data_IF_959312694952
#
_entry.id   IF_959312694952
#
_cell.length_a   1.000
_cell.length_b   1.000
_cell.length_c   1.000
_cell.angle_alpha   90.00
_cell.angle_beta   90.00
_cell.angle_gamma   90.00
#
_symmetry.space_group_name_H-M   'P 1'
#
loop_
_entity.id
_entity.type
_entity.pdbx_description
1 polymer ?
#
# COMPACT_ATOMS: atom_id res chain seq x y z
N UNK A 1 26.88 2.04 13.87
CA UNK A 1 25.72 2.67 13.42
C UNK A 1 25.88 3.75 13.00
N UNK A 2 25.25 4.02 11.88
CA UNK A 2 24.89 5.21 10.69
C UNK A 2 23.62 5.77 11.10
N UNK A 3 23.43 6.68 11.63
CA UNK A 3 21.74 7.07 11.75
C UNK A 3 22.20 7.53 10.25
N UNK A 4 20.82 7.72 9.59
CA UNK A 4 20.54 7.94 8.21
C UNK A 4 19.22 9.47 8.57
N UNK A 5 19.01 10.87 8.61
CA UNK A 5 18.33 11.40 8.10
C UNK A 5 18.60 11.16 6.59
N UNK A 6 16.93 11.13 6.14
CA UNK A 6 16.92 11.78 4.79
C UNK A 6 15.41 12.15 4.61
N UNK A 7 15.51 13.80 3.94
CA UNK A 7 14.40 14.49 3.75
C UNK A 7 14.23 14.13 2.32
N UNK A 8 13.28 12.56 1.64
CA UNK A 8 12.97 12.46 0.58
C UNK A 8 11.63 12.45 0.84
N UNK A 9 10.86 13.54 0.13
CA UNK A 9 9.36 13.57 0.18
C UNK A 9 8.58 14.47 1.21
N UNK A 10 7.84 14.99 1.44
CA UNK A 10 7.25 15.97 2.25
C UNK A 10 6.81 15.72 3.49
N UNK A 11 8.14 14.82 4.24
CA UNK A 11 7.94 14.63 5.69
C UNK A 11 9.20 14.44 6.23
N UNK A 12 9.11 13.70 7.36
CA UNK A 12 10.35 13.36 8.17
C UNK A 12 10.47 11.91 8.15
N UNK A 13 11.99 12.07 7.45
CA UNK A 13 12.64 10.15 7.48
C UNK A 13 13.74 9.92 8.16
N UNK A 14 14.16 8.94 8.88
CA UNK A 14 14.80 8.64 9.75
C UNK A 14 15.34 6.57 9.61
N UNK A 15 16.48 6.52 9.60
CA UNK A 15 16.70 4.91 9.47
C UNK A 15 17.98 4.75 9.67
N UNK A 16 18.79 3.58 9.97
CA UNK A 16 20.06 3.17 9.85
C UNK A 16 19.77 1.55 9.32
N UNK A 17 21.45 1.99 8.76
CA UNK A 17 21.83 0.40 8.09
C UNK A 17 22.82 0.18 8.68
N UNK A 18 22.98 -0.82 8.78
CA UNK A 18 24.10 -1.83 9.28
C UNK A 18 24.98 -3.21 8.58
N UNK A 19 25.76 -2.66 8.14
CA UNK A 19 27.17 -4.17 7.12
C UNK A 19 27.52 -4.84 8.34
N UNK A 20 27.58 -5.89 8.59
CA UNK A 20 28.75 -6.66 8.81
C UNK A 20 28.95 -7.99 8.04
N UNK A 21 30.36 -7.90 8.05
CA UNK A 21 31.16 -9.03 7.51
C UNK A 21 31.41 -10.20 8.73
N UNK A 22 30.62 -11.21 8.10
CA UNK A 22 30.89 -12.70 9.62
C UNK A 22 31.45 -13.55 8.22
N UNK A 23 31.96 -14.58 8.85
CA UNK A 23 32.24 -15.41 8.48
C UNK A 23 31.64 -16.41 7.33
N UNK A 24 30.20 -16.25 7.96
CA UNK A 24 28.86 -16.98 6.93
C UNK A 24 28.89 -16.06 6.08
N UNK A 25 29.39 -14.78 5.32
CA UNK A 25 29.10 -14.19 5.00
C UNK A 25 29.04 -12.83 4.96
N UNK A 26 28.11 -11.49 3.76
CA UNK A 26 27.90 -10.60 4.40
C UNK A 26 26.33 -10.34 5.05
N UNK A 27 25.93 -9.95 6.35
CA UNK A 27 24.70 -9.40 6.95
C UNK A 27 24.62 -8.21 6.35
N UNK A 28 23.79 -7.85 5.88
CA UNK A 28 23.04 -6.61 6.00
C UNK A 28 21.68 -6.02 6.85
N UNK A 29 21.05 -5.37 7.59
CA UNK A 29 20.29 -5.30 8.37
C UNK A 29 19.72 -3.88 8.51
N UNK A 30 19.10 -3.42 8.67
CA UNK A 30 18.49 -2.06 8.91
C UNK A 30 16.71 -1.41 8.80
N UNK A 31 16.34 -0.60 9.55
CA UNK A 31 15.35 -0.04 9.18
C UNK A 31 15.14 1.87 9.06
N UNK A 32 13.92 1.54 8.26
CA UNK A 32 13.83 3.13 7.81
C UNK A 32 12.12 3.68 8.45
N UNK A 33 12.33 3.94 8.89
CA UNK A 33 10.68 4.96 9.00
C UNK A 33 10.58 6.56 8.96
N UNK A 34 9.33 6.41 8.23
CA UNK A 34 9.05 7.77 7.75
C UNK A 34 7.60 8.49 8.02
N UNK A 35 7.51 9.89 8.78
CA UNK A 35 6.29 10.22 8.98
C UNK A 35 5.89 11.28 8.69
N UNK A 36 4.52 11.75 8.31
CA UNK A 36 3.65 12.77 7.51
C UNK A 36 4.56 12.75 6.06
N UNK A 37 4.51 11.94 5.50
CA UNK A 37 4.55 11.40 4.16
C UNK A 37 3.54 11.48 3.36
N UNK A 38 3.59 12.43 2.34
CA UNK A 38 2.42 12.28 1.02
C UNK A 38 2.45 11.28 0.51
N UNK A 39 1.12 10.64 0.51
CA UNK A 39 0.90 8.63 -0.33
C UNK A 39 0.92 8.76 -1.93
N UNK A 40 0.74 9.69 -1.51
CA UNK A 40 0.52 10.49 -3.35
C UNK A 40 2.23 10.10 -3.80
N UNK A 41 2.96 10.86 -2.66
CA UNK A 41 4.66 11.14 -3.67
C UNK A 41 5.36 9.59 -3.72
N UNK A 42 4.96 8.99 -2.21
CA UNK A 42 5.10 8.04 -2.35
C UNK A 42 4.61 6.74 -3.28
N UNK A 43 3.83 6.45 -3.21
CA UNK A 43 2.76 5.52 -4.31
C UNK A 43 3.89 5.77 -6.13
N UNK A 44 3.84 7.42 -6.42
CA UNK A 44 3.98 7.15 -7.82
C UNK A 44 6.15 7.03 -7.57
N UNK A 45 6.77 7.39 -6.49
CA UNK A 45 8.50 7.38 -6.67
C UNK A 45 8.37 5.55 -6.69
N UNK A 46 7.42 4.59 -6.17
CA UNK A 46 7.66 3.60 -5.90
C UNK A 46 6.67 2.95 -7.52
N UNK A 47 6.55 3.57 -7.98
CA UNK A 47 5.50 2.52 -9.46
C UNK A 47 4.36 2.25 -9.35
N UNK A 48 3.57 2.44 -8.13
CA UNK A 48 2.62 2.02 -7.76
C UNK A 48 1.62 2.58 -8.68
N UNK A 49 1.16 2.34 -9.75
CA UNK A 49 0.17 2.76 -11.09
C UNK A 49 -1.58 1.59 -11.01
N UNK A 50 -1.61 0.95 -9.56
CA UNK A 50 -3.20 0.41 -9.40
C UNK A 50 -4.27 1.60 -9.14
N UNK A 51 -3.71 2.63 -8.89
CA UNK A 51 -4.75 3.47 -8.12
C UNK A 51 -4.35 4.95 -7.42
N UNK A 52 -4.56 5.68 -7.60
CA UNK A 52 -3.96 7.10 -6.30
C UNK A 52 -4.87 6.90 -5.25
N UNK A 53 -3.73 7.71 -4.46
CA UNK A 53 -4.54 7.66 -2.71
C UNK A 53 -3.70 8.75 -2.44
N UNK A 54 -4.79 9.75 -1.79
CA UNK A 54 -4.26 10.91 -1.15
C UNK A 54 -4.30 10.71 0.74
N UNK A 55 -3.21 11.60 1.37
CA UNK A 55 -3.17 11.58 3.14
C UNK A 55 -2.12 11.71 3.25
N UNK A 56 -1.31 11.70 4.45
CA UNK A 56 -0.28 11.58 5.28
C UNK A 56 0.11 9.86 5.64
N UNK A 57 0.98 9.56 5.02
CA UNK A 57 1.38 8.35 5.43
C UNK A 57 2.29 8.19 6.66
N UNK A 58 2.34 7.12 7.05
CA UNK A 58 3.53 7.19 8.11
C UNK A 58 3.76 5.36 7.95
N UNK A 59 5.30 5.50 7.81
CA UNK A 59 5.61 3.84 7.84
C UNK A 59 6.78 3.27 8.52
N UNK A 60 7.13 1.88 8.78
CA UNK A 60 8.54 1.73 9.40
C UNK A 60 8.75 0.48 8.22
N UNK A 61 10.04 0.04 8.21
CA UNK A 61 10.99 -0.54 7.10
C UNK A 61 11.84 -1.60 7.85
N UNK A 62 11.73 -2.98 7.99
CA UNK A 62 12.69 -3.37 8.50
C UNK A 62 13.13 -4.04 7.47
N UNK A 63 14.57 -4.32 6.77
CA UNK A 63 15.04 -5.20 5.93
C UNK A 63 16.23 -5.83 6.66
N UNK A 64 16.45 -7.27 5.89
CA UNK A 64 17.76 -7.76 6.67
C UNK A 64 17.91 -8.85 5.72
N UNK A 65 19.37 -9.04 4.78
CA UNK A 65 19.69 -9.35 3.79
C UNK A 65 21.11 -10.75 4.34
N UNK A 66 21.14 -11.36 4.33
CA UNK A 66 21.95 -12.81 4.84
C UNK A 66 22.17 -13.50 3.58
N UNK A 67 23.39 -13.99 3.01
CA UNK A 67 23.55 -15.55 2.26
C UNK A 67 22.70 -15.17 1.31
N UNK A 68 22.59 -14.10 0.17
CA UNK A 68 21.41 -14.06 -0.53
C UNK A 68 19.97 -14.12 -0.32
N UNK A 69 19.49 -13.74 0.72
CA UNK A 69 18.37 -13.90 1.16
C UNK A 69 17.90 -12.79 2.00
N UNK A 70 17.24 -12.04 0.97
CA UNK A 70 16.50 -10.78 1.45
C UNK A 70 15.05 -11.38 2.64
N UNK A 71 15.07 -10.72 4.20
CA UNK A 71 13.74 -10.53 4.29
C UNK A 71 13.38 -8.97 4.81
N UNK A 72 11.65 -8.89 4.46
CA UNK A 72 11.80 -7.20 4.83
C UNK A 72 10.01 -7.20 5.24
N UNK A 73 9.73 -6.74 6.28
CA UNK A 73 8.97 -6.44 7.07
C UNK A 73 8.65 -4.71 6.87
N UNK A 74 7.39 -4.45 6.57
CA UNK A 74 6.68 -3.10 6.67
C UNK A 74 5.59 -3.10 6.91
N UNK A 75 5.30 -1.92 7.71
CA UNK A 75 3.85 -1.81 8.19
C UNK A 75 3.31 -0.21 7.97
N UNK A 76 2.81 0.10 7.23
CA UNK A 76 2.35 1.64 6.70
C UNK A 76 1.00 1.86 7.25
N UNK A 77 0.64 3.00 7.57
CA UNK A 77 -0.25 3.67 7.92
C UNK A 77 -1.21 5.13 7.77
N UNK A 78 -1.90 5.27 6.80
CA UNK A 78 -2.74 6.38 6.90
C UNK A 78 -3.63 6.92 8.03
N UNK A 79 -3.76 7.62 9.36
CA UNK A 79 -4.32 8.22 10.16
C UNK A 79 -5.74 8.66 10.12
N UNK A 80 -5.30 9.98 9.20
CA UNK A 80 -5.78 10.80 8.95
C UNK A 80 -6.56 10.59 7.32
N UNK A 81 -6.84 9.12 7.13
CA UNK A 81 -7.38 8.86 5.72
C UNK A 81 -7.28 9.74 4.56
N UNK A 82 -7.68 9.85 3.63
CA UNK A 82 -8.03 10.37 2.21
C UNK A 82 -9.05 9.80 1.16
N UNK A 83 -8.74 9.73 0.21
CA UNK A 83 -9.77 9.00 -1.09
C UNK A 83 -8.89 8.39 -1.90
N UNK A 84 -8.85 7.17 -1.93
CA UNK A 84 -8.58 6.03 -2.97
C UNK A 84 -9.18 6.16 -4.29
N UNK A 85 -8.62 6.27 -5.49
CA UNK A 85 -9.26 5.88 -6.28
C UNK A 85 -8.72 4.65 -7.06
N UNK A 86 -9.79 3.58 -7.54
CA UNK A 86 -8.84 1.99 -8.11
C UNK A 86 -9.53 2.40 -9.80
N UNK A 87 -8.15 2.34 -10.46
CA UNK A 87 -8.31 3.02 -12.10
C UNK A 87 -8.41 1.36 -12.29
N UNK A 88 -8.37 0.24 -11.92
CA UNK A 88 -9.13 -0.67 -12.49
C UNK A 88 -10.78 -1.04 -12.60
N UNK A 89 -11.52 -0.07 -11.69
CA UNK A 89 -12.61 -0.25 -11.84
C UNK A 89 -13.16 0.75 -12.66
N UNK A 90 -11.98 1.66 -13.52
CA UNK A 90 -12.84 2.69 -15.00
C UNK A 90 -12.76 1.57 -16.04
N UNK A 91 -11.85 0.58 -15.71
CA UNK A 91 -11.39 -0.62 -17.15
C UNK A 91 -12.91 -1.33 -16.61
N UNK A 92 -13.27 -1.98 -15.73
CA UNK A 92 -14.59 -2.52 -15.52
C UNK A 92 -15.79 -1.65 -15.99
N UNK A 93 -16.03 -0.58 -15.71
CA UNK A 93 -17.04 0.15 -15.73
C UNK A 93 -17.06 0.50 -16.97
N UNK A 94 -16.01 0.07 -18.29
CA UNK A 94 -16.04 0.68 -19.41
C UNK A 94 -16.95 -0.77 -19.70
N UNK A 95 -16.89 -1.79 -19.47
CA UNK A 95 -17.43 -3.45 -19.77
C UNK A 95 -18.97 -3.23 -18.69
N UNK A 96 -19.51 -2.65 -17.93
CA UNK A 96 -20.55 -2.48 -17.11
C UNK A 96 -21.24 -1.71 -18.46
N UNK A 97 -20.84 -0.92 -19.39
CA UNK A 97 -22.05 -0.06 -20.10
C UNK A 97 -22.99 -1.24 -20.68
N UNK A 98 -22.68 -2.28 -20.99
CA UNK A 98 -23.19 -3.23 -20.80
C UNK A 98 -24.25 -4.29 -20.31
N UNK A 99 -24.30 -3.54 -18.96
CA UNK A 99 -25.63 -3.57 -17.51
C UNK A 99 -26.60 -3.04 -17.89
N UNK A 100 -27.81 -3.98 -18.18
CA UNK A 100 -28.89 -3.19 -18.28
C UNK A 100 -29.91 -2.62 -17.07
N UNK A 101 -29.26 -3.16 -15.82
CA UNK A 101 -29.90 -3.21 -14.52
C UNK A 101 -29.19 -1.77 -14.18
N UNK A 102 -28.09 -1.32 -14.26
CA UNK A 102 -27.47 -0.48 -13.61
C UNK A 102 -27.17 -0.47 -12.41
N UNK A 103 -27.11 -1.71 -11.38
CA UNK A 103 -26.91 -1.84 -10.51
C UNK A 103 -25.30 -2.32 -10.71
N UNK A 104 -24.99 -3.13 -11.51
CA UNK A 104 -23.07 -3.18 -11.34
C UNK A 104 -22.68 -1.89 -11.75
N UNK A 105 -23.18 -0.71 -12.61
CA UNK A 105 -22.70 0.50 -12.44
C UNK A 105 -23.06 1.16 -11.41
N UNK A 106 -23.93 1.33 -10.66
CA UNK A 106 -23.85 1.78 -9.54
C UNK A 106 -23.17 1.88 -8.37
N UNK A 107 -22.68 0.27 -7.96
CA UNK A 107 -21.90 -0.25 -7.10
C UNK A 107 -20.69 0.06 -7.47
N UNK A 108 -19.88 -0.40 -9.42
CA UNK A 108 -18.42 0.06 -9.16
C UNK A 108 -18.67 1.45 -9.37
N UNK A 109 -19.16 2.64 -9.61
CA UNK A 109 -19.26 4.34 -9.49
C UNK A 109 -18.69 4.38 -8.05
N UNK A 110 -19.44 3.53 -6.99
CA UNK A 110 -19.35 4.08 -5.54
C UNK A 110 -18.01 3.62 -5.42
N UNK A 111 -17.07 2.66 -6.10
CA UNK A 111 -15.95 1.59 -5.47
C UNK A 111 -15.02 2.71 -6.31
N UNK A 112 -15.10 3.20 -7.09
CA UNK A 112 -14.35 3.97 -7.85
C UNK A 112 -13.57 4.92 -7.09
N UNK A 113 -14.45 5.68 -6.28
CA UNK A 113 -13.71 6.43 -5.27
C UNK A 113 -13.96 6.27 -4.00
N UNK A 114 -13.49 5.61 -3.30
CA UNK A 114 -13.67 5.39 -1.64
C UNK A 114 -12.79 6.25 -1.02
N UNK A 115 -13.86 6.98 -0.32
CA UNK A 115 -13.49 7.40 1.32
C UNK A 115 -13.18 6.91 2.36
N UNK A 116 -11.99 7.13 2.86
CA UNK A 116 -11.65 6.06 4.01
C UNK A 116 -10.87 7.17 5.08
N UNK A 117 -11.25 6.76 6.21
CA UNK A 117 -11.25 7.12 7.79
C UNK A 117 -9.41 6.91 7.85
N UNK A 118 -9.33 5.32 7.59
CA UNK A 118 -8.36 5.24 8.47
C UNK A 118 -7.75 4.21 6.96
N UNK A 119 -6.19 3.73 7.04
CA UNK A 119 -5.80 2.63 5.85
C UNK A 119 -4.26 2.04 6.58
N UNK A 120 -4.30 0.91 6.70
CA UNK A 120 -3.14 0.30 7.19
C UNK A 120 -3.13 -1.06 6.34
N UNK A 121 -1.59 -1.08 6.14
CA UNK A 121 -0.68 -2.30 5.21
C UNK A 121 0.29 -2.82 5.74
N UNK A 122 0.64 -4.28 5.69
CA UNK A 122 1.44 -4.84 6.46
C UNK A 122 2.03 -5.65 5.06
N UNK A 123 3.66 -5.76 5.25
CA UNK A 123 3.86 -6.63 4.43
C UNK A 123 4.96 -7.33 4.82
N UNK A 124 5.34 -8.32 4.70
CA UNK A 124 6.10 -9.61 5.19
C UNK A 124 6.44 -10.00 3.78
N UNK A 125 7.85 -10.31 3.99
CA UNK A 125 8.70 -11.40 2.95
C UNK A 125 10.01 -12.05 3.42
N UNK A 126 9.82 -13.22 3.09
CA UNK A 126 10.91 -14.19 3.62
C UNK A 126 11.40 -15.07 2.30
N UNK A 127 12.38 -14.85 1.70
CA UNK A 127 12.80 -15.10 0.30
C UNK A 127 12.24 -14.19 -0.79
N UNK A 128 11.22 -14.96 -1.53
CA UNK A 128 10.69 -15.03 -2.60
C UNK A 128 8.96 -15.00 -2.62
N UNK A 129 8.73 -15.32 -1.23
CA UNK A 129 7.37 -15.72 -0.94
C UNK A 129 6.91 -13.74 -0.28
N UNK A 130 6.30 -13.05 -0.89
CA UNK A 130 5.73 -11.33 -0.53
C UNK A 130 4.58 -11.74 -0.50
N UNK A 131 3.89 -11.10 0.94
CA UNK A 131 2.36 -11.40 1.27
C UNK A 131 2.29 -9.74 2.11
N UNK A 132 1.26 -9.89 1.58
CA UNK A 132 0.56 -8.28 1.55
C UNK A 132 -0.76 -8.79 2.55
N UNK A 133 -0.91 -7.92 3.54
CA UNK A 133 -1.95 -7.44 4.39
C UNK A 133 -2.20 -6.08 4.14
N UNK A 134 -4.03 -5.84 4.20
CA UNK A 134 -4.34 -4.30 3.82
C UNK A 134 -5.55 -4.26 4.56
N UNK A 135 -5.92 -3.39 5.43
CA UNK A 135 -7.10 -2.86 5.89
C UNK A 135 -7.21 -1.84 5.83
N UNK A 136 -8.13 -1.05 4.72
CA UNK A 136 -8.87 0.60 4.24
C UNK A 136 -10.39 0.36 5.23
N UNK A 137 -10.49 1.22 5.83
CA UNK A 137 -11.46 2.00 6.98
C UNK A 137 -12.82 3.08 5.94
N UNK A 138 -13.64 2.83 5.97
CA UNK A 138 -14.68 3.55 4.95
C UNK A 138 -15.07 5.00 6.59
N UNK A 139 -15.78 6.09 5.45
CA UNK A 139 -15.69 6.78 6.28
C UNK A 139 -17.59 6.58 6.36
N UNK A 140 -17.77 7.34 7.49
CA UNK A 140 -19.21 7.04 8.15
C UNK A 140 -19.89 8.01 6.92
N UNK A 141 -20.52 7.14 6.01
CA UNK A 141 -21.80 8.41 5.81
C UNK A 141 -23.03 7.84 6.06
N UNK A 142 -23.94 9.45 7.07
CA UNK A 142 -24.61 8.95 7.15
C UNK A 142 -25.90 9.30 6.09
N UNK A 143 -27.14 8.43 5.83
CA UNK A 143 -28.00 8.42 5.39
C UNK A 143 -28.27 8.23 3.40
N UNK A 144 -26.72 7.61 3.38
CA UNK A 144 -27.04 6.61 1.61
C UNK A 144 -27.07 5.64 1.42
N UNK A 145 -27.91 4.63 0.63
CA UNK A 145 -28.47 3.68 0.21
C UNK A 145 -27.91 3.62 -0.92
N UNK A 146 -27.33 2.23 -1.76
CA UNK A 146 -26.66 1.23 -0.37
C UNK A 146 -25.66 1.66 0.21
N UNK A 147 -25.01 1.33 1.36
CA UNK A 147 -24.02 1.81 2.08
C UNK A 147 -22.69 1.80 1.67
N UNK A 148 -22.53 2.93 1.31
CA UNK A 148 -20.73 3.14 0.74
C UNK A 148 -20.12 1.80 1.89
N UNK A 149 -19.42 1.31 1.25
CA UNK A 149 -18.73 -0.02 1.78
C UNK A 149 -17.78 0.65 3.23
N UNK A 150 -18.11 -0.51 3.68
CA UNK A 150 -17.65 0.13 5.55
C UNK A 150 -16.26 -0.55 5.49
N UNK A 151 -15.37 -1.68 5.23
CA UNK A 151 -14.41 -2.13 5.10
C UNK A 151 -13.97 -2.76 3.85
N UNK A 152 -12.85 -2.89 3.98
CA UNK A 152 -12.12 -3.38 2.62
C UNK A 152 -10.68 -4.10 3.42
N UNK A 153 -10.99 -5.36 3.74
CA UNK A 153 -9.84 -6.41 4.26
C UNK A 153 -9.03 -7.39 3.40
N UNK A 154 -7.80 -7.16 3.16
CA UNK A 154 -7.18 -8.01 2.55
C UNK A 154 -5.95 -8.56 2.92
N UNK A 155 -6.13 -9.85 3.63
CA UNK A 155 -5.19 -10.68 4.68
C UNK A 155 -4.32 -11.62 3.78
N UNK A 156 -3.16 -11.36 4.12
CA UNK A 156 -1.94 -12.88 3.80
C UNK A 156 -2.17 -12.78 2.53
N UNK A 157 -2.48 -12.16 1.55
CA UNK A 157 -2.55 -12.26 -0.29
C UNK A 157 -0.83 -12.13 -0.56
N UNK A 158 -0.67 -13.34 -1.60
CA UNK A 158 0.89 -13.11 -1.83
C UNK A 158 1.11 -12.08 -3.56
N UNK A 159 1.95 -11.59 -2.97
CA UNK A 159 1.91 -10.25 -3.63
C UNK A 159 2.15 -10.59 -5.27
N UNK A 160 2.34 -11.88 -5.83
CA UNK A 160 2.93 -12.26 -6.90
C UNK A 160 1.25 -12.36 -7.63
N UNK A 161 -0.12 -12.86 -6.76
CA UNK A 161 -1.16 -12.80 -7.50
C UNK A 161 -1.82 -11.17 -7.42
N UNK A 162 -1.46 -10.10 -6.81
CA UNK A 162 -1.35 -8.66 -7.09
C UNK A 162 -1.03 -8.50 -8.44
N UNK A 163 0.52 -8.88 -8.99
CA UNK A 163 1.46 -7.98 -9.60
C UNK A 163 0.64 -9.02 -10.91
N UNK A 164 0.14 -10.07 -10.88
CA UNK A 164 -0.50 -10.54 -12.30
C UNK A 164 -1.94 -9.86 -12.68
N UNK A 165 -2.79 -9.40 -11.74
CA UNK A 165 -4.22 -8.12 -11.81
C UNK A 165 -3.69 -7.00 -12.12
N UNK A 166 -2.27 -6.55 -11.95
CA UNK A 166 -1.71 -5.07 -12.85
C UNK A 166 -0.77 -5.61 -13.30
N UNK A 167 -1.05 -6.55 -14.77
CA UNK A 167 0.58 -6.18 -15.40
C UNK A 167 0.84 -5.41 -16.00
N UNK A 168 2.41 -4.83 -16.07
CA UNK A 168 2.53 -3.66 -16.68
C UNK A 168 2.61 -3.62 -17.99
N UNK A 169 1.82 -2.66 -18.62
CA UNK A 169 1.88 -1.98 -19.56
C UNK A 169 2.97 -0.97 -20.42
#
# INVERSE_FOLDING_TARGET
MNDLAYARYSGDGKGWVELTLEAAGPFLRGSLSGERVRIEEFMSTYGIRGGTMTGLLTYTLDFQHRAGRLGVKGRFEVPRGGTVNIELLDRILGYAEADPTGIVRGALHNLRAFEYKSAEAEVHSAGEDIRVSLALRGREQLGIFPPKVREINIRNLPLSFLVRQFPGG
#
